data_IF_103093801837
#
_entry.id   IF_103093801837
#
_cell.length_a   1.000
_cell.length_b   1.000
_cell.length_c   1.000
_cell.angle_alpha   90.00
_cell.angle_beta   90.00
_cell.angle_gamma   90.00
#
_symmetry.space_group_name_H-M   'P 1'
#
loop_
_entity.id
_entity.type
_entity.pdbx_description
1 polymer ?
#
# COMPACT_ATOMS: atom_id res chain seq x y z
N UNK A 1 -73.76 8.78 26.99
CA UNK A 1 -74.31 8.20 26.37
C UNK A 1 -73.62 8.02 24.64
N UNK A 2 -73.70 7.27 24.04
CA UNK A 2 -73.27 6.66 22.66
C UNK A 2 -71.94 6.24 22.29
N UNK A 3 -71.84 5.02 22.04
CA UNK A 3 -71.45 4.43 21.00
C UNK A 3 -70.78 4.34 20.18
N UNK A 4 -69.77 4.61 19.35
CA UNK A 4 -69.17 4.47 18.06
C UNK A 4 -68.46 3.30 18.05
N UNK A 5 -68.42 2.62 16.98
CA UNK A 5 -67.93 0.83 16.85
C UNK A 5 -66.91 0.82 16.21
N UNK A 6 -65.64 -0.39 16.57
CA UNK A 6 -65.08 -0.63 15.99
C UNK A 6 -64.78 -1.51 14.89
N UNK A 7 -64.58 -0.81 13.29
CA UNK A 7 -64.01 -1.38 12.29
C UNK A 7 -62.94 -2.00 12.54
N UNK A 8 -62.56 -3.21 12.08
CA UNK A 8 -61.70 -3.77 11.72
C UNK A 8 -61.18 -4.23 10.30
N UNK A 9 -59.79 -3.76 10.22
CA UNK A 9 -58.98 -3.84 9.31
C UNK A 9 -58.75 -5.08 8.85
N UNK A 10 -59.18 -5.44 7.72
CA UNK A 10 -58.77 -7.12 7.03
C UNK A 10 -57.30 -6.89 6.36
N UNK A 11 -56.65 -7.90 6.62
CA UNK A 11 -54.85 -7.60 5.97
C UNK A 11 -55.12 -7.75 4.88
N UNK A 12 -54.44 -7.10 4.02
CA UNK A 12 -54.21 -7.17 1.92
C UNK A 12 -53.43 -7.83 1.61
N UNK A 13 -53.79 -9.12 2.05
CA UNK A 13 -52.45 -10.39 1.54
C UNK A 13 -53.26 -11.08 1.15
N UNK A 14 -54.40 -11.35 0.92
CA UNK A 14 -55.33 -12.85 0.51
C UNK A 14 -55.86 -12.62 -1.15
N UNK A 15 -55.60 -11.73 -1.83
CA UNK A 15 -56.02 -11.10 -3.53
C UNK A 15 -54.77 -11.40 -4.52
N UNK A 16 -53.80 -12.13 -4.69
CA UNK A 16 -53.03 -12.46 -5.69
C UNK A 16 -53.14 -13.92 -5.76
N UNK A 17 -53.24 -14.08 -7.68
CA UNK A 17 -53.35 -15.13 -8.24
C UNK A 17 -52.32 -15.94 -8.29
N UNK A 18 -52.74 -17.76 -7.88
CA UNK A 18 -51.43 -18.41 -7.68
C UNK A 18 -50.09 -18.38 -8.85
N UNK A 19 -50.39 -17.82 -9.81
CA UNK A 19 -49.88 -17.53 -10.76
C UNK A 19 -48.31 -16.23 -10.88
N UNK A 20 -48.82 -15.39 -10.03
CA UNK A 20 -48.31 -13.93 -9.80
C UNK A 20 -47.35 -14.50 -8.35
N UNK A 21 -47.97 -15.45 -7.57
CA UNK A 21 -46.55 -15.91 -6.62
C UNK A 21 -45.69 -17.09 -6.93
N UNK A 22 -45.93 -17.41 -8.24
CA UNK A 22 -44.75 -17.66 -9.01
C UNK A 22 -43.70 -17.13 -9.81
N UNK A 23 -43.94 -15.95 -10.38
CA UNK A 23 -43.27 -15.04 -10.67
C UNK A 23 -42.73 -13.94 -9.95
N UNK A 24 -43.13 -14.25 -8.01
CA UNK A 24 -41.93 -13.85 -6.96
C UNK A 24 -41.09 -14.28 -6.46
N UNK A 25 -41.41 -15.80 -6.97
CA UNK A 25 -40.39 -16.46 -5.81
C UNK A 25 -39.18 -16.72 -7.25
N UNK A 26 -39.33 -16.38 -8.58
CA UNK A 26 -38.42 -16.45 -10.05
C UNK A 26 -37.49 -15.02 -9.46
N UNK A 27 -37.94 -14.18 -9.17
CA UNK A 27 -37.35 -12.72 -9.23
C UNK A 27 -36.22 -13.27 -7.83
N UNK A 28 -36.48 -13.77 -6.71
CA UNK A 28 -35.84 -13.50 -5.71
C UNK A 28 -34.40 -14.68 -5.88
N UNK A 29 -34.70 -15.53 -6.40
CA UNK A 29 -33.35 -16.81 -6.90
C UNK A 29 -32.58 -16.34 -8.12
N UNK A 30 -32.51 -14.86 -8.56
CA UNK A 30 -32.02 -14.81 -9.88
C UNK A 30 -30.27 -14.17 -9.35
N UNK A 31 -30.20 -13.59 -8.48
CA UNK A 31 -28.91 -13.37 -7.52
C UNK A 31 -27.94 -14.25 -7.22
N UNK A 32 -28.55 -15.73 -6.78
CA UNK A 32 -27.28 -16.86 -6.29
C UNK A 32 -27.21 -17.28 -7.65
N UNK A 33 -28.06 -17.64 -8.37
CA UNK A 33 -27.60 -18.51 -10.15
C UNK A 33 -26.66 -17.66 -10.95
N UNK A 34 -27.11 -16.04 -10.54
CA UNK A 34 -25.75 -15.56 -11.55
C UNK A 34 -24.75 -14.94 -10.81
N UNK A 35 -24.93 -15.25 -9.30
CA UNK A 35 -23.36 -15.57 -8.81
C UNK A 35 -22.84 -16.84 -9.29
N UNK A 36 -23.30 -17.73 -8.96
CA UNK A 36 -22.65 -19.18 -9.21
C UNK A 36 -22.23 -19.23 -11.08
N UNK A 37 -23.12 -18.26 -11.69
CA UNK A 37 -22.36 -18.38 -13.16
C UNK A 37 -21.52 -17.69 -13.46
N UNK A 38 -21.19 -16.37 -12.27
CA UNK A 38 -20.22 -15.53 -12.87
C UNK A 38 -19.05 -16.04 -12.07
N UNK A 39 -18.74 -17.22 -10.99
CA UNK A 39 -17.39 -18.31 -10.28
C UNK A 39 -17.20 -19.21 -11.51
N UNK A 40 -18.29 -19.30 -12.32
CA UNK A 40 -17.92 -20.71 -13.62
C UNK A 40 -16.77 -20.45 -14.28
N UNK A 41 -16.58 -18.89 -14.58
CA UNK A 41 -15.63 -18.94 -15.58
C UNK A 41 -13.89 -18.30 -15.12
N UNK A 42 -13.66 -18.04 -13.87
CA UNK A 42 -12.03 -17.79 -13.86
C UNK A 42 -11.73 -19.20 -12.97
N UNK A 43 -11.45 -20.08 -12.77
CA UNK A 43 -11.24 -21.15 -11.97
C UNK A 43 -9.28 -21.06 -11.90
N UNK A 44 -8.89 -20.75 -12.56
CA UNK A 44 -7.19 -20.86 -12.29
C UNK A 44 -6.54 -19.46 -12.72
N UNK A 45 -5.90 -18.56 -11.96
CA UNK A 45 -5.18 -17.38 -11.48
C UNK A 45 -3.89 -17.47 -12.02
N UNK A 46 -2.96 -17.15 -12.73
CA UNK A 46 -1.39 -17.09 -13.06
C UNK A 46 -0.88 -15.79 -12.35
N UNK A 47 -0.18 -15.55 -11.35
CA UNK A 47 0.47 -14.73 -10.52
C UNK A 47 1.87 -14.13 -11.28
N UNK A 48 2.17 -13.26 -11.19
CA UNK A 48 4.08 -13.26 -11.53
C UNK A 48 3.86 -11.89 -10.52
N UNK A 49 5.16 -12.00 -9.52
CA UNK A 49 5.75 -11.39 -8.68
C UNK A 49 4.94 -12.19 -7.38
N UNK A 50 5.93 -12.64 -6.36
CA UNK A 50 5.16 -13.50 -5.08
C UNK A 50 5.63 -11.70 -3.99
N UNK A 51 5.38 -10.39 -4.26
CA UNK A 51 5.57 -9.62 -3.30
C UNK A 51 4.40 -9.42 -2.57
N UNK A 52 4.11 -8.60 -1.36
CA UNK A 52 2.69 -8.42 -0.64
C UNK A 52 1.63 -7.91 -1.73
N UNK A 53 1.74 -7.69 -2.80
CA UNK A 53 0.60 -7.37 -3.57
C UNK A 53 -0.27 -9.18 -4.29
N UNK A 54 0.96 -9.47 -5.00
CA UNK A 54 0.61 -10.94 -5.14
C UNK A 54 0.35 -12.24 -4.56
N UNK A 55 0.93 -12.27 -3.36
CA UNK A 55 0.80 -13.65 -2.05
C UNK A 55 -0.51 -12.68 -1.54
N UNK A 56 -1.26 -11.57 -1.54
CA UNK A 56 -2.47 -11.01 -1.09
C UNK A 56 -3.59 -11.04 -1.98
N UNK A 57 -2.93 -11.21 -3.15
CA UNK A 57 -3.86 -11.76 -4.49
C UNK A 57 -4.03 -12.99 -4.42
N UNK A 58 -3.37 -14.09 -4.48
CA UNK A 58 -3.56 -15.80 -4.12
C UNK A 58 -4.50 -16.05 -3.12
N UNK A 59 -3.66 -15.56 -1.85
CA UNK A 59 -5.28 -15.76 -0.26
C UNK A 59 -6.10 -15.23 -0.60
N UNK A 60 -6.58 -14.10 -1.41
CA UNK A 60 -7.96 -13.64 -1.17
C UNK A 60 -8.67 -14.45 -2.03
N UNK A 61 -7.96 -14.54 -3.58
CA UNK A 61 -8.86 -15.20 -4.76
C UNK A 61 -9.25 -16.68 -4.21
N UNK A 62 -8.29 -17.48 -3.37
CA UNK A 62 -8.06 -18.54 -3.21
C UNK A 62 -9.21 -18.88 -2.05
N UNK A 63 -9.33 -17.86 -1.24
CA UNK A 63 -9.94 -17.67 0.10
C UNK A 63 -11.81 -18.10 -0.13
N UNK A 64 -11.74 -16.27 -0.73
CA UNK A 64 -13.57 -15.59 -1.14
C UNK A 64 -13.89 -16.43 -2.67
N UNK A 65 -13.37 -16.63 -3.23
CA UNK A 65 -13.86 -17.67 -4.83
C UNK A 65 -13.28 -19.09 -4.86
N UNK A 66 -12.68 -19.47 -4.27
CA UNK A 66 -12.45 -20.96 -4.40
C UNK A 66 -11.36 -20.87 -5.98
N UNK A 67 -10.68 -19.28 -6.05
CA UNK A 67 -10.01 -19.81 -7.51
C UNK A 67 -8.45 -20.08 -7.27
N UNK A 68 -7.81 -21.24 -7.98
CA UNK A 68 -6.72 -22.07 -7.88
C UNK A 68 -5.53 -20.50 -8.32
N UNK A 69 -4.87 -20.16 -7.53
CA UNK A 69 -3.31 -19.20 -7.61
C UNK A 69 -1.94 -20.65 -7.82
N UNK A 70 -1.64 -19.74 -8.83
CA UNK A 70 -0.21 -20.04 -8.86
C UNK A 70 0.42 -18.60 -8.85
N UNK A 71 1.57 -18.53 -8.16
CA UNK A 71 2.48 -17.31 -7.84
C UNK A 71 3.96 -17.92 -8.89
N UNK A 72 4.31 -16.73 -9.16
CA UNK A 72 5.67 -17.11 -10.08
C UNK A 72 6.64 -16.06 -9.63
N UNK A 73 7.76 -16.01 -9.32
CA UNK A 73 8.98 -14.96 -8.36
C UNK A 73 9.95 -14.85 -9.57
N UNK A 74 10.59 -13.59 -10.33
CA UNK A 74 11.61 -13.64 -10.87
C UNK A 74 13.32 -14.06 -9.62
N UNK A 75 13.21 -13.56 -8.07
CA UNK A 75 13.84 -14.07 -7.62
C UNK A 75 14.21 -15.37 -7.65
N UNK A 76 15.71 -15.88 -6.94
CA UNK A 76 15.39 -17.10 -6.60
C UNK A 76 15.64 -17.88 -5.28
N UNK A 77 14.74 -17.01 -4.18
CA UNK A 77 14.40 -17.33 -3.42
C UNK A 77 13.11 -16.10 -2.75
N UNK A 78 13.08 -16.06 -1.30
CA UNK A 78 12.42 -14.56 -0.83
C UNK A 78 13.31 -13.39 -0.27
N UNK A 79 13.23 -12.40 -1.44
CA UNK A 79 13.63 -11.40 -1.00
C UNK A 79 13.97 -11.18 0.60
N UNK A 80 15.32 -11.02 1.06
CA UNK A 80 15.65 -10.08 2.58
C UNK A 80 16.20 -8.38 2.49
N UNK A 81 15.91 -8.68 1.26
CA UNK A 81 16.05 -7.09 0.98
C UNK A 81 15.32 -6.12 1.36
N UNK A 82 15.36 -4.60 2.08
CA UNK A 82 14.11 -3.79 2.19
C UNK A 82 14.47 -3.06 3.39
N UNK A 83 14.24 -1.74 3.38
CA UNK A 83 14.37 -0.99 4.88
C UNK A 83 13.00 -1.41 5.73
N UNK A 84 12.44 -0.36 6.38
CA UNK A 84 10.86 -0.49 6.95
C UNK A 84 9.79 0.18 5.94
N UNK A 85 8.35 -0.21 6.37
CA UNK A 85 7.42 0.68 5.15
C UNK A 85 6.46 0.95 6.59
N UNK A 86 5.61 1.71 6.43
CA UNK A 86 4.51 2.37 6.89
C UNK A 86 3.47 1.95 6.29
N UNK A 87 2.54 1.45 7.34
CA UNK A 87 1.15 1.03 7.04
C UNK A 87 -0.02 1.91 7.97
N UNK A 88 -0.52 2.95 7.38
CA UNK A 88 -1.70 3.76 7.64
C UNK A 88 -2.98 3.02 7.68
N UNK A 89 -3.72 3.60 8.87
CA UNK A 89 -4.91 3.03 9.26
C UNK A 89 -6.07 2.67 7.72
N UNK A 90 -5.84 2.47 6.70
CA UNK A 90 -5.98 2.37 5.56
C UNK A 90 -5.70 0.48 5.28
N UNK A 91 -5.13 0.82 5.27
CA UNK A 91 -3.72 -0.32 4.91
C UNK A 91 -4.37 -1.95 6.22
N UNK A 92 -4.07 -1.07 7.58
CA UNK A 92 -4.29 -1.83 8.37
C UNK A 92 -5.20 -2.63 8.55
N UNK A 93 -6.65 -1.93 8.34
CA UNK A 93 -7.78 -2.25 7.87
C UNK A 93 -8.13 -3.44 6.78
N UNK A 94 -7.37 -3.29 6.10
CA UNK A 94 -6.76 -4.13 4.48
C UNK A 94 -6.01 -5.49 5.28
N UNK A 95 -5.39 -5.61 5.80
CA UNK A 95 -4.98 -6.53 6.43
C UNK A 95 -5.50 -7.14 7.34
N UNK A 96 -6.64 -6.55 8.21
CA UNK A 96 -7.42 -7.01 8.87
C UNK A 96 -8.50 -8.25 8.02
N UNK A 97 -9.08 -7.60 7.03
CA UNK A 97 -9.93 -8.10 6.20
C UNK A 97 -9.39 -9.67 5.76
N UNK A 98 -7.99 -9.20 5.67
CA UNK A 98 -6.89 -10.42 5.00
C UNK A 98 -7.04 -11.78 6.17
N UNK A 99 -6.92 -10.95 7.41
CA UNK A 99 -6.87 -12.04 8.45
C UNK A 99 -5.18 -12.18 9.27
N UNK A 100 -4.43 -11.05 8.53
CA UNK A 100 -2.81 -10.77 8.78
C UNK A 100 -2.59 -9.78 9.65
N UNK A 101 -3.65 -9.29 10.30
CA UNK A 101 -3.37 -7.76 11.21
C UNK A 101 -2.79 -8.17 12.34
N UNK A 102 -3.06 -9.09 13.07
CA UNK A 102 -2.46 -9.33 14.63
C UNK A 102 -0.63 -9.98 14.14
N UNK A 103 -0.61 -10.55 13.12
CA UNK A 103 0.49 -11.26 12.46
C UNK A 103 1.42 -10.19 12.54
N UNK A 104 0.75 -8.90 11.81
CA UNK A 104 1.68 -7.74 10.88
C UNK A 104 2.26 -6.76 12.35
N UNK A 105 0.89 -6.77 13.04
CA UNK A 105 1.10 -5.72 14.37
C UNK A 105 1.90 -6.63 15.51
N UNK A 106 2.02 -8.07 15.64
CA UNK A 106 3.12 -8.40 16.16
C UNK A 106 4.28 -8.05 16.29
N UNK A 107 4.65 -7.59 15.10
CA UNK A 107 6.45 -7.53 14.76
C UNK A 107 5.87 -6.17 14.20
N UNK A 108 5.34 -5.51 14.31
CA UNK A 108 5.49 -4.01 13.99
C UNK A 108 5.91 -3.00 14.77
N UNK A 109 5.89 -1.63 14.97
CA UNK A 109 5.78 -0.59 15.60
C UNK A 109 4.92 0.60 15.41
N UNK A 110 4.23 0.70 16.57
CA UNK A 110 3.23 1.66 16.42
C UNK A 110 3.61 2.93 16.62
N UNK A 111 3.55 4.13 15.80
CA UNK A 111 3.68 5.61 15.49
C UNK A 111 3.17 6.85 15.51
N UNK A 112 2.54 7.23 16.44
CA UNK A 112 1.30 7.97 16.11
C UNK A 112 1.37 9.38 15.87
N UNK A 113 2.78 9.89 15.72
CA UNK A 113 3.17 11.10 15.83
C UNK A 113 4.23 11.08 14.73
N UNK A 114 4.95 12.23 14.11
CA UNK A 114 5.98 12.63 13.27
C UNK A 114 6.42 13.83 14.36
N UNK A 115 7.44 13.96 14.81
CA UNK A 115 8.42 15.06 15.25
C UNK A 115 9.35 15.56 14.09
N UNK A 116 8.53 17.26 13.97
CA UNK A 116 9.67 17.18 12.98
C UNK A 116 10.60 18.23 13.63
N UNK A 117 12.13 18.35 13.24
CA UNK A 117 13.41 19.11 14.27
C UNK A 117 14.03 19.88 12.84
N UNK A 118 14.73 20.90 13.07
CA UNK A 118 15.66 21.40 12.75
C UNK A 118 16.89 20.77 12.62
N UNK A 119 17.52 20.71 11.71
CA UNK A 119 19.42 20.33 11.96
C UNK A 119 20.19 21.17 13.37
N UNK A 120 19.51 22.27 13.63
CA UNK A 120 20.30 22.95 14.80
C UNK A 120 19.78 22.70 16.06
N UNK A 121 18.83 21.46 15.74
CA UNK A 121 18.70 20.81 17.34
C UNK A 121 17.04 21.40 17.66
N UNK A 122 16.28 22.45 17.47
CA UNK A 122 15.22 22.96 17.57
C UNK A 122 14.30 22.14 17.24
N UNK A 123 13.11 21.59 17.78
CA UNK A 123 11.74 21.01 18.02
C UNK A 123 11.02 21.97 16.82
N UNK A 124 10.96 21.67 15.80
CA UNK A 124 9.68 22.89 14.73
C UNK A 124 8.25 22.16 15.18
N UNK A 125 8.02 21.44 15.92
CA UNK A 125 6.53 20.87 16.05
C UNK A 125 6.42 19.34 15.64
N UNK A 126 5.14 19.02 16.51
CA UNK A 126 4.57 17.49 16.61
C UNK A 126 3.65 17.61 15.43
N UNK A 127 3.07 16.83 14.27
CA UNK A 127 1.90 16.48 14.19
C UNK A 127 1.14 15.00 14.62
N UNK A 128 -0.23 15.12 14.88
CA UNK A 128 -0.61 13.73 15.10
C UNK A 128 -0.98 13.09 13.46
N UNK A 129 -0.67 11.60 13.84
CA UNK A 129 -0.78 11.35 11.77
C UNK A 129 -2.01 9.97 12.06
N UNK A 130 -2.53 9.79 13.22
CA UNK A 130 -3.31 8.72 13.14
C UNK A 130 -5.27 8.88 14.25
N UNK A 131 -4.97 10.01 15.19
CA UNK A 131 -6.18 9.71 16.39
C UNK A 131 -7.56 10.00 15.35
N UNK A 132 -7.55 10.74 14.52
CA UNK A 132 -8.81 11.26 13.77
C UNK A 132 -9.16 9.70 13.07
N UNK A 133 -8.41 9.39 12.40
CA UNK A 133 -8.27 8.34 11.70
C UNK A 133 -8.57 6.84 12.56
N UNK A 134 -7.85 6.65 13.09
CA UNK A 134 -8.00 5.95 14.17
C UNK A 134 -9.54 5.81 14.85
N UNK A 135 -9.79 6.18 15.16
CA UNK A 135 -11.45 6.47 15.99
C UNK A 135 -12.35 6.04 14.89
N UNK A 136 -12.36 6.25 13.74
CA UNK A 136 -13.28 5.60 12.58
C UNK A 136 -12.76 4.46 11.47
N UNK A 137 -11.27 3.94 11.84
CA UNK A 137 -11.07 3.03 11.19
C UNK A 137 -11.19 1.42 12.23
N UNK A 138 -10.70 2.08 13.29
CA UNK A 138 -10.02 1.21 14.25
C UNK A 138 -8.69 0.37 14.74
N UNK A 139 -7.95 1.31 13.62
CA UNK A 139 -6.72 1.10 13.15
C UNK A 139 -5.37 2.34 13.88
N UNK A 140 -4.49 2.03 14.35
CA UNK A 140 -3.30 2.95 14.03
C UNK A 140 -2.60 3.22 12.64
N UNK A 141 -1.31 3.66 13.04
CA UNK A 141 -0.07 3.47 12.04
C UNK A 141 1.04 2.24 12.21
N UNK A 142 1.55 1.94 11.60
CA UNK A 142 2.21 0.82 12.20
C UNK A 142 3.62 0.82 11.16
N UNK A 143 4.71 0.77 11.69
CA UNK A 143 6.07 0.72 10.87
C UNK A 143 6.26 -0.59 10.96
N UNK A 144 6.84 -1.23 10.08
CA UNK A 144 7.58 -2.70 10.02
C UNK A 144 8.44 -2.80 9.15
N UNK A 145 9.70 -3.66 9.56
CA UNK A 145 10.43 -4.29 8.28
C UNK A 145 9.68 -4.85 7.47
N UNK A 146 10.49 -4.90 5.99
CA UNK A 146 9.45 -5.32 4.99
C UNK A 146 10.05 -6.57 5.03
N UNK A 147 11.18 -7.05 5.42
CA UNK A 147 11.05 -8.57 5.84
C UNK A 147 10.33 -9.41 6.34
N UNK A 148 9.94 -8.79 7.77
CA UNK A 148 8.66 -9.36 8.35
C UNK A 148 7.37 -9.12 8.17
N UNK A 149 7.28 -8.13 7.29
CA UNK A 149 5.58 -8.24 6.63
C UNK A 149 5.40 -9.52 5.37
N UNK A 150 6.75 -9.72 4.98
CA UNK A 150 7.21 -10.48 3.52
C UNK A 150 6.90 -11.95 4.31
N UNK A 151 7.85 -12.08 5.52
CA UNK A 151 7.53 -13.28 6.45
C UNK A 151 6.18 -14.00 6.45
N UNK A 152 5.11 -12.40 7.07
CA UNK A 152 3.64 -13.34 7.91
C UNK A 152 3.17 -13.66 6.16
N UNK A 153 3.33 -12.80 4.92
CA UNK A 153 2.61 -13.14 3.63
C UNK A 153 3.31 -14.28 3.44
N UNK A 154 4.07 -14.77 3.18
CA UNK A 154 4.72 -16.20 2.63
C UNK A 154 4.05 -17.33 3.66
N UNK A 155 4.00 -17.66 5.32
CA UNK A 155 3.74 -18.12 5.91
C UNK A 155 2.13 -18.41 6.07
N UNK A 156 1.42 -17.15 5.31
CA UNK A 156 0.12 -17.47 5.31
C UNK A 156 -0.54 -18.32 3.96
N UNK A 157 0.40 -18.14 2.45
CA UNK A 157 0.53 -18.07 1.44
C UNK A 157 0.77 -19.81 1.31
N UNK A 158 1.94 -20.23 2.50
CA UNK A 158 2.11 -21.27 2.56
C UNK A 158 1.24 -23.00 3.12
N UNK A 159 0.62 -21.79 4.50
CA UNK A 159 -0.58 -21.82 4.82
C UNK A 159 -2.09 -22.68 4.51
N UNK A 160 -2.13 -21.87 3.55
CA UNK A 160 -3.05 -21.88 2.59
C UNK A 160 -2.84 -22.89 1.05
N UNK A 161 -1.37 -23.39 1.32
CA UNK A 161 -0.95 -24.48 0.18
C UNK A 161 -1.19 -23.89 -1.27
N UNK A 162 -0.69 -22.11 -1.14
CA UNK A 162 -0.65 -21.51 -2.29
C UNK A 162 0.88 -21.85 -3.08
N UNK A 163 1.31 -22.49 -4.21
CA UNK A 163 2.43 -22.66 -5.10
C UNK A 163 3.50 -21.27 -4.92
N UNK A 164 4.51 -21.21 -4.54
CA UNK A 164 4.77 -20.09 -5.21
C UNK A 164 6.15 -20.60 -5.89
N UNK A 165 6.95 -20.52 -7.36
CA UNK A 165 8.18 -21.15 -8.13
C UNK A 165 8.86 -19.63 -8.59
N UNK A 166 10.15 -19.66 -7.82
CA UNK A 166 11.13 -18.55 -7.64
C UNK A 166 11.83 -19.46 -8.82
N UNK A 167 12.89 -18.37 -9.47
CA UNK A 167 13.55 -18.06 -10.01
C UNK A 167 12.69 -18.28 -11.43
N UNK A 168 11.64 -17.68 -11.94
CA UNK A 168 10.91 -17.44 -13.39
C UNK A 168 10.86 -15.91 -13.44
N UNK A 169 11.63 -15.79 -14.82
CA UNK A 169 11.81 -14.96 -15.79
C UNK A 169 10.93 -14.79 -16.84
N UNK A 170 9.62 -13.70 -16.22
CA UNK A 170 8.70 -14.27 -17.78
C UNK A 170 9.32 -13.49 -18.88
N UNK A 171 8.85 -14.11 -19.92
CA UNK A 171 9.22 -13.97 -21.33
C UNK A 171 8.39 -13.85 -22.81
N UNK A 172 7.33 -14.45 -22.24
CA UNK A 172 6.00 -13.91 -22.85
C UNK A 172 4.47 -14.41 -22.40
N UNK A 173 3.66 -13.27 -23.23
CA UNK A 173 2.31 -13.42 -22.71
C UNK A 173 1.99 -13.99 -23.61
N UNK A 174 0.83 -14.93 -23.98
CA UNK A 174 0.02 -15.11 -25.50
C UNK A 174 -1.61 -15.33 -24.77
N UNK A 175 -2.01 -14.18 -25.63
CA UNK A 175 -3.31 -14.50 -25.13
C UNK A 175 -4.39 -15.61 -26.32
N UNK A 176 -5.38 -16.27 -25.71
CA UNK A 176 -6.03 -16.96 -26.46
C UNK A 176 -7.46 -16.44 -26.05
N UNK A 177 -8.54 -17.12 -26.93
CA UNK A 177 -10.12 -17.09 -26.14
C UNK A 177 -10.63 -17.18 -24.78
N UNK A 178 -10.09 -18.16 -24.27
CA UNK A 178 -10.92 -18.52 -23.46
C UNK A 178 -9.60 -18.36 -21.87
N UNK A 179 -8.53 -18.25 -22.65
CA UNK A 179 -6.98 -18.47 -21.48
C UNK A 179 -5.99 -17.61 -22.01
N UNK A 180 -5.25 -17.56 -21.18
CA UNK A 180 -3.87 -17.02 -21.26
C UNK A 180 -2.70 -17.88 -20.72
N UNK A 181 -1.38 -17.60 -21.79
CA UNK A 181 -0.21 -18.57 -21.28
C UNK A 181 0.90 -17.67 -20.98
N UNK A 182 1.50 -17.36 -19.87
CA UNK A 182 2.68 -16.68 -19.91
C UNK A 182 3.92 -17.91 -19.70
N UNK A 183 5.19 -17.32 -20.62
CA UNK A 183 6.22 -18.32 -21.01
C UNK A 183 7.39 -17.14 -19.69
N UNK A 184 7.95 -18.14 -20.01
CA UNK A 184 9.20 -18.41 -18.85
C UNK A 184 11.02 -18.93 -19.18
N UNK A 185 12.05 -17.91 -19.15
CA UNK A 185 13.51 -18.10 -19.73
C UNK A 185 13.70 -19.53 -19.55
N UNK A 186 13.60 -20.67 -18.51
CA UNK A 186 13.60 -21.86 -18.50
C UNK A 186 12.97 -22.90 -19.51
N UNK A 187 12.32 -22.27 -20.44
CA UNK A 187 11.09 -22.65 -21.17
C UNK A 187 10.27 -23.68 -20.80
N UNK A 188 9.65 -23.29 -19.46
CA UNK A 188 8.54 -23.86 -19.14
C UNK A 188 7.28 -22.69 -18.91
N UNK A 189 6.15 -23.25 -19.54
CA UNK A 189 5.02 -22.19 -19.50
C UNK A 189 3.75 -22.64 -18.41
N UNK A 190 2.98 -22.05 -18.36
CA UNK A 190 1.70 -21.55 -17.49
C UNK A 190 0.18 -21.22 -18.02
N UNK A 191 -0.32 -22.17 -18.25
CA UNK A 191 -1.78 -21.70 -18.90
C UNK A 191 -3.05 -21.69 -17.40
N UNK A 192 -3.35 -20.42 -17.89
CA UNK A 192 -4.56 -20.30 -16.91
C UNK A 192 -6.08 -19.22 -17.62
N UNK A 193 -6.99 -19.24 -16.76
CA UNK A 193 -8.32 -18.42 -17.15
C UNK A 193 -7.67 -16.94 -17.38
N UNK A 194 -7.01 -16.54 -16.07
CA UNK A 194 -6.65 -14.87 -16.45
C UNK A 194 -5.60 -14.60 -15.76
N UNK A 195 -4.54 -13.55 -15.70
CA UNK A 195 -2.91 -13.58 -15.45
C UNK A 195 -3.07 -12.41 -14.90
N UNK A 196 -2.50 -12.05 -13.23
CA UNK A 196 -2.69 -10.48 -12.64
C UNK A 196 -0.98 -10.84 -12.36
N UNK A 197 -0.57 -9.49 -12.76
CA UNK A 197 0.82 -8.67 -12.71
C UNK A 197 0.79 -8.12 -11.21
N UNK A 198 1.80 -8.94 -10.32
CA UNK A 198 2.12 -8.18 -9.65
C UNK A 198 3.81 -8.19 -9.05
N UNK A 199 4.17 -7.32 -9.92
CA UNK A 199 5.27 -7.87 -10.32
C UNK A 199 6.20 -6.43 -10.49
N UNK A 200 6.01 -5.25 -9.34
CA UNK A 200 6.28 -4.42 -9.06
C UNK A 200 7.02 -3.21 -10.30
N UNK A 201 7.29 -1.83 -9.59
CA UNK A 201 7.69 -1.28 -10.98
C UNK A 201 8.61 -1.22 -12.18
N UNK A 202 8.93 -1.91 -12.23
CA UNK A 202 9.50 -2.42 -13.45
C UNK A 202 8.81 -3.68 -14.24
N UNK A 203 7.97 -4.05 -14.08
CA UNK A 203 6.61 -5.10 -14.46
C UNK A 203 6.55 -5.78 -15.74
N UNK A 204 7.09 -6.75 -15.83
CA UNK A 204 7.12 -7.58 -17.24
C UNK A 204 5.85 -7.78 -17.59
N UNK A 205 5.04 -8.13 -16.77
CA UNK A 205 3.80 -7.76 -17.45
C UNK A 205 3.12 -6.61 -18.38
N UNK A 206 3.18 -5.83 -17.82
CA UNK A 206 3.57 -3.88 -18.02
C UNK A 206 3.74 -4.34 -19.44
N UNK A 207 5.32 -4.60 -19.25
CA UNK A 207 6.44 -4.47 -20.38
C UNK A 207 6.05 -5.27 -21.72
N UNK A 208 5.25 -6.36 -21.05
CA UNK A 208 5.24 -7.22 -22.28
C UNK A 208 3.88 -7.22 -22.90
N UNK A 209 2.85 -6.93 -22.40
CA UNK A 209 1.72 -7.23 -22.94
C UNK A 209 0.63 -6.28 -22.35
N UNK A 210 0.75 -5.39 -21.39
CA UNK A 210 -0.74 -4.92 -20.87
C UNK A 210 -0.38 -3.03 -21.27
N UNK A 211 1.10 -2.98 -21.59
CA UNK A 211 1.49 -1.66 -21.79
C UNK A 211 2.47 -1.54 -22.14
N UNK A 212 2.99 -1.63 -23.47
CA UNK A 212 4.70 -1.92 -23.60
C UNK A 212 5.17 -0.47 -23.87
N UNK A 213 4.39 0.60 -24.30
CA UNK A 213 5.25 2.17 -24.37
C UNK A 213 5.50 2.99 -22.66
N UNK A 214 4.71 2.00 -21.71
CA UNK A 214 4.94 2.72 -20.86
C UNK A 214 6.71 2.41 -19.97
N UNK A 215 7.23 3.21 -19.72
CA UNK A 215 8.30 3.44 -19.02
C UNK A 215 8.16 3.94 -17.88
N UNK A 216 8.35 3.46 -16.58
CA UNK A 216 8.82 4.44 -15.18
C UNK A 216 9.43 5.70 -15.55
N UNK A 217 9.21 6.16 -14.82
CA UNK A 217 9.59 7.69 -14.49
C UNK A 217 10.67 8.10 -12.93
N UNK A 218 12.15 7.96 -13.66
CA UNK A 218 12.32 8.71 -12.26
C UNK A 218 12.14 10.02 -11.77
N UNK A 219 12.02 10.28 -10.47
CA UNK A 219 11.61 11.48 -9.93
C UNK A 219 12.44 11.98 -9.37
N UNK A 220 13.99 12.21 -9.16
CA UNK A 220 14.71 13.05 -9.46
C UNK A 220 15.27 12.90 -7.97
N UNK A 221 14.60 12.17 -7.02
CA UNK A 221 14.93 12.13 -5.67
C UNK A 221 15.29 10.44 -5.24
N UNK A 222 16.29 10.10 -4.36
CA UNK A 222 16.99 8.92 -4.11
C UNK A 222 16.96 9.05 -2.60
N UNK A 223 16.52 7.65 -1.80
CA UNK A 223 16.63 6.88 -0.68
C UNK A 223 17.71 6.28 -0.29
N UNK A 224 18.56 6.93 0.63
CA UNK A 224 19.53 6.15 1.40
C UNK A 224 19.30 5.99 3.25
N UNK A 225 19.43 4.94 3.32
CA UNK A 225 18.51 4.10 4.68
C UNK A 225 19.42 3.18 4.82
N UNK A 226 19.23 2.80 6.14
CA UNK A 226 20.08 1.70 6.99
C UNK A 226 18.83 1.50 8.43
N UNK A 227 18.82 0.35 8.82
CA UNK A 227 18.59 -0.21 10.15
C UNK A 227 19.87 -1.13 11.20
N UNK A 228 19.52 -0.08 12.28
CA UNK A 228 20.29 -0.79 13.26
C UNK A 228 19.77 -1.10 14.38
N UNK A 229 20.04 -2.04 14.44
CA UNK A 229 19.86 -2.36 16.32
C UNK A 229 20.15 -1.19 17.64
N UNK A 230 19.34 -1.20 18.54
CA UNK A 230 19.31 -0.19 19.05
C UNK A 230 20.33 0.02 20.60
N UNK A 231 20.94 -0.92 20.83
CA UNK A 231 21.41 -1.77 21.96
C UNK A 231 23.03 -0.96 22.05
N UNK A 232 23.76 -0.91 20.88
CA UNK A 232 24.65 0.26 20.56
C UNK A 232 24.41 1.87 20.90
N UNK A 233 23.35 2.12 20.51
CA UNK A 233 22.94 3.43 20.41
C UNK A 233 22.54 4.21 21.81
N UNK A 234 23.18 5.50 21.68
CA UNK A 234 22.82 6.48 23.16
C UNK A 234 21.41 5.62 23.40
N UNK A 235 20.98 6.76 24.92
CA UNK A 235 19.55 5.97 25.27
C UNK A 235 18.93 6.89 24.91
N UNK A 236 18.77 8.44 23.99
CA UNK A 236 17.75 8.89 23.76
C UNK A 236 17.49 8.28 22.11
N UNK A 237 18.71 7.92 21.44
CA UNK A 237 18.11 7.27 20.20
C UNK A 237 17.09 5.83 20.66
N UNK A 238 17.61 5.31 21.68
CA UNK A 238 17.36 4.11 22.09
C UNK A 238 15.91 3.84 22.76
N UNK A 239 15.48 5.31 22.80
CA UNK A 239 13.94 5.73 23.57
C UNK A 239 12.99 6.40 22.40
N UNK A 240 13.02 6.80 21.21
CA UNK A 240 12.98 7.05 20.55
C UNK A 240 10.92 6.06 20.22
N UNK A 241 10.08 6.83 19.72
CA UNK A 241 8.47 5.82 19.74
C UNK A 241 8.18 6.52 18.65
N UNK A 242 8.65 7.50 18.00
CA UNK A 242 7.76 7.80 16.42
C UNK A 242 9.15 8.33 15.52
N UNK A 243 8.26 8.62 14.89
CA UNK A 243 8.75 9.40 13.26
C UNK A 243 9.26 10.41 13.48
N UNK A 244 11.22 11.04 13.63
CA UNK A 244 11.06 11.71 14.15
C UNK A 244 12.19 12.27 12.67
N UNK A 245 11.58 13.31 11.77
CA UNK A 245 12.14 13.56 10.68
C UNK A 245 12.68 14.89 11.12
N UNK A 246 14.18 15.54 10.51
CA UNK A 246 14.88 16.54 10.27
C UNK A 246 14.96 16.84 9.03
N UNK A 247 14.67 18.31 8.69
CA UNK A 247 15.17 19.43 7.81
C UNK A 247 16.52 19.57 7.96
N UNK A 248 16.97 19.55 6.42
CA UNK A 248 18.10 19.85 5.95
C UNK A 248 18.72 20.73 4.84
N UNK A 249 19.15 21.59 4.49
CA UNK A 249 19.21 21.89 3.41
C UNK A 249 19.54 21.17 2.05
N UNK A 250 19.72 19.86 2.03
CA UNK A 250 20.10 18.86 1.15
C UNK A 250 18.85 17.65 1.13
N UNK A 251 18.07 17.84 1.64
CA UNK A 251 16.76 16.86 1.97
C UNK A 251 16.04 16.58 3.14
N UNK A 252 15.45 15.61 3.53
CA UNK A 252 15.21 14.91 4.80
C UNK A 252 15.46 13.64 5.19
N UNK A 253 15.77 14.06 6.26
CA UNK A 253 16.73 12.78 7.26
C UNK A 253 15.45 12.36 8.05
N UNK A 254 14.62 11.49 8.27
CA UNK A 254 14.12 10.69 9.00
C UNK A 254 14.59 9.29 9.63
N UNK A 255 14.00 9.17 11.24
CA UNK A 255 14.27 7.78 12.04
C UNK A 255 13.55 7.30 12.74
N UNK A 256 12.52 6.10 13.00
CA UNK A 256 11.84 5.64 13.49
C UNK A 256 12.06 4.77 14.00
N UNK A 257 11.49 3.75 15.14
CA UNK A 257 11.69 2.44 15.43
C UNK A 257 10.79 1.88 14.71
N UNK A 258 11.19 0.49 14.40
CA UNK A 258 10.96 -0.45 13.53
C UNK A 258 9.44 -1.94 13.67
N UNK A 259 9.72 -2.29 15.37
CA UNK A 259 10.07 -3.50 15.99
C UNK A 259 8.92 -3.49 17.12
N UNK A 260 8.14 -3.99 17.81
CA UNK A 260 7.32 -3.28 19.32
C UNK A 260 8.27 -3.34 20.32
N UNK A 261 9.51 -4.09 20.47
CA UNK A 261 10.23 -3.70 21.47
C UNK A 261 11.48 -2.37 21.48
N UNK A 262 11.35 -1.87 20.06
CA UNK A 262 11.78 -0.66 19.60
C UNK A 262 13.55 -0.84 19.58
N UNK A 263 13.53 -2.78 19.28
CA UNK A 263 14.92 -2.78 19.78
C UNK A 263 15.95 -2.54 18.41
N UNK A 264 14.84 -1.95 16.88
CA UNK A 264 15.40 -1.60 15.92
C UNK A 264 15.28 -0.37 15.04
N UNK A 265 16.05 0.13 15.04
CA UNK A 265 15.71 1.52 14.58
C UNK A 265 16.03 1.43 12.42
N UNK A 266 14.94 1.97 12.11
CA UNK A 266 15.22 2.46 10.73
C UNK A 266 15.53 3.79 10.20
N UNK A 267 16.72 4.30 9.75
CA UNK A 267 16.61 5.21 8.98
C UNK A 267 16.78 5.73 7.88
N UNK A 268 16.10 6.95 7.16
CA UNK A 268 16.24 7.08 5.82
C UNK A 268 16.52 8.58 5.12
N UNK A 269 17.34 9.00 4.45
CA UNK A 269 17.81 10.22 3.88
C UNK A 269 17.06 10.37 2.31
N UNK A 270 16.19 11.17 2.33
CA UNK A 270 15.79 11.19 1.02
C UNK A 270 16.16 12.91 0.16
N UNK A 271 16.64 12.73 -0.62
CA UNK A 271 17.36 13.84 -1.73
C UNK A 271 17.35 13.70 -2.71
N UNK A 272 17.40 15.00 -3.59
CA UNK A 272 17.65 15.32 -5.00
C UNK A 272 19.03 14.87 -5.26
N UNK A 273 19.05 13.88 -6.22
CA UNK A 273 20.07 13.41 -7.19
C UNK A 273 20.30 13.00 -8.47
N UNK A 274 20.86 13.17 -9.10
CA UNK A 274 20.79 12.89 -10.92
C UNK A 274 20.76 11.47 -10.76
N UNK A 275 19.88 10.61 -11.92
CA UNK A 275 20.23 9.65 -12.22
C UNK A 275 20.93 9.01 -12.05
N UNK A 276 21.85 7.92 -11.03
CA UNK A 276 23.11 7.75 -11.38
C UNK A 276 23.32 6.69 -13.17
N UNK A 277 24.39 6.83 -13.50
CA UNK A 277 24.84 6.24 -14.76
C UNK A 277 24.54 5.25 -15.29
N UNK A 278 24.39 4.26 -13.84
CA UNK A 278 24.49 2.45 -13.98
C UNK A 278 23.15 2.21 -14.08
N UNK A 279 22.14 2.54 -15.26
CA UNK A 279 21.45 1.56 -15.99
C UNK A 279 20.08 0.95 -14.84
N UNK A 280 19.10 0.69 -15.34
CA UNK A 280 18.25 -0.02 -14.88
C UNK A 280 18.44 -1.05 -14.33
N UNK A 281 19.28 -1.18 -12.64
CA UNK A 281 18.99 -2.25 -12.40
C UNK A 281 17.84 -2.47 -11.24
N UNK A 282 17.17 -3.71 -11.60
CA UNK A 282 15.92 -4.12 -11.20
C UNK A 282 16.08 -4.13 -9.42
N UNK A 283 17.23 -4.38 -9.06
CA UNK A 283 17.74 -3.90 -7.08
C UNK A 283 18.12 -3.35 -6.95
N UNK A 284 17.37 -1.56 -7.07
CA UNK A 284 18.02 -0.70 -6.61
C UNK A 284 18.33 -0.63 -5.75
N UNK A 285 18.28 -1.39 -4.37
CA UNK A 285 18.92 -2.01 -3.23
C UNK A 285 20.32 -2.34 -3.22
N UNK A 286 21.33 -1.58 -4.28
CA UNK A 286 22.88 -1.64 -4.29
C UNK A 286 23.48 -1.26 -2.58
N UNK A 287 23.99 -2.43 -1.85
CA UNK A 287 24.91 -2.42 -0.76
C UNK A 287 25.92 -1.62 -1.16
N UNK A 288 26.06 -0.07 -0.50
CA UNK A 288 27.36 0.49 -1.15
C UNK A 288 28.45 -0.31 -0.44
N UNK A 289 29.53 -0.04 -1.17
CA UNK A 289 30.71 -0.56 -0.48
C UNK A 289 31.35 0.37 0.57
N UNK A 290 32.24 0.11 1.33
CA UNK A 290 32.79 0.65 2.52
C UNK A 290 33.01 1.91 2.54
N UNK A 291 33.90 2.79 1.54
CA UNK A 291 34.12 3.74 0.72
C UNK A 291 33.29 4.79 0.62
N UNK A 292 32.41 4.29 0.33
CA UNK A 292 31.09 5.02 -0.35
C UNK A 292 30.06 5.06 1.11
N UNK A 293 30.13 4.22 1.58
CA UNK A 293 29.47 4.74 2.81
C UNK A 293 30.21 5.57 3.77
N UNK A 294 31.36 5.56 4.40
CA UNK A 294 31.81 6.87 4.66
C UNK A 294 32.09 7.88 4.23
N UNK A 295 31.90 8.34 2.89
CA UNK A 295 31.55 9.10 2.63
C UNK A 295 30.14 9.90 2.28
N UNK A 296 29.39 9.35 1.76
CA UNK A 296 28.12 9.61 2.04
C UNK A 296 27.57 9.94 4.18
N UNK A 297 28.55 9.07 4.80
CA UNK A 297 28.19 9.15 6.42
C UNK A 297 28.75 11.12 6.51
N UNK A 298 30.17 11.49 5.90
CA UNK A 298 30.73 12.69 6.16
C UNK A 298 30.08 13.68 5.86
N UNK A 299 29.12 13.89 4.25
CA UNK A 299 28.47 14.47 3.94
C UNK A 299 27.15 14.60 5.03
N UNK A 300 26.79 13.68 5.35
CA UNK A 300 25.19 13.77 6.48
C UNK A 300 25.93 14.32 7.71
N UNK A 301 26.93 14.16 7.98
CA UNK A 301 27.26 14.86 9.51
C UNK A 301 27.86 16.26 8.84
N UNK A 302 28.02 16.49 8.18
CA UNK A 302 28.69 18.00 7.35
C UNK A 302 27.31 18.87 7.41
N UNK A 303 26.03 17.78 7.06
CA UNK A 303 25.16 18.67 7.09
C UNK A 303 24.46 18.97 8.58
N UNK A 304 24.69 18.40 9.46
CA UNK A 304 24.06 18.59 10.72
C UNK A 304 24.69 19.34 11.29
N UNK A 305 25.79 19.51 11.09
CA UNK A 305 27.25 20.60 11.33
C UNK A 305 27.15 19.78 13.23
N UNK A 306 27.81 20.90 14.09
CA UNK A 306 28.29 20.75 15.11
C UNK A 306 27.87 21.44 15.95
N UNK A 307 26.34 21.36 16.06
CA UNK A 307 25.75 21.81 17.04
C UNK A 307 25.58 20.70 18.33
N UNK A 308 25.96 21.65 19.86
CA UNK A 308 25.70 20.37 20.85
C UNK A 308 24.17 19.90 21.00
N UNK A 309 23.41 20.49 20.73
CA UNK A 309 21.70 20.22 21.10
C UNK A 309 21.79 18.79 20.99
N UNK A 310 21.09 18.26 21.83
CA UNK A 310 20.50 16.55 22.43
C UNK A 310 20.37 15.86 20.41
N UNK A 311 19.25 16.71 20.01
CA UNK A 311 18.80 16.05 18.63
C UNK A 311 20.27 15.82 17.66
N UNK A 312 20.48 17.13 17.22
CA UNK A 312 22.15 16.74 16.37
C UNK A 312 22.78 15.67 16.91
N UNK A 313 23.41 15.77 18.45
CA UNK A 313 23.97 14.66 19.10
C UNK A 313 23.70 13.49 18.88
N UNK A 314 22.33 12.88 18.90
CA UNK A 314 21.97 11.88 18.99
C UNK A 314 21.95 11.02 17.35
N UNK A 315 21.47 11.97 16.26
CA UNK A 315 21.52 11.66 15.04
C UNK A 315 22.46 11.43 14.54
N UNK A 316 24.25 12.37 14.82
CA UNK A 316 25.23 11.84 14.96
C UNK A 316 25.58 10.32 14.90
N UNK A 317 24.81 10.18 16.28
CA UNK A 317 25.46 8.92 16.94
C UNK A 317 25.06 7.51 16.20
N UNK A 318 23.42 8.34 15.98
CA UNK A 318 22.97 6.99 14.44
C UNK A 318 23.90 6.56 13.49
N UNK A 319 24.22 7.88 13.22
CA UNK A 319 24.96 7.99 11.43
C UNK A 319 26.63 7.30 11.79
N UNK A 320 26.72 7.81 12.72
CA UNK A 320 28.66 7.19 12.90
C UNK A 320 28.43 5.68 13.20
N UNK A 321 27.68 4.99 13.94
CA UNK A 321 27.45 3.55 14.09
C UNK A 321 26.80 3.06 12.76
N UNK A 322 26.42 3.67 11.85
CA UNK A 322 25.95 3.18 10.94
C UNK A 322 26.95 2.10 9.94
N UNK A 323 26.90 1.22 9.87
CA UNK A 323 28.08 0.15 8.97
C UNK A 323 27.51 0.16 7.46
N UNK A 324 26.20 -0.25 7.23
CA UNK A 324 25.73 -0.54 5.96
C UNK A 324 24.47 0.21 5.37
N UNK A 325 24.68 0.98 4.70
CA UNK A 325 23.85 1.81 4.05
C UNK A 325 23.45 1.47 2.76
N UNK A 326 22.10 0.85 2.47
CA UNK A 326 21.67 1.00 1.09
C UNK A 326 20.80 2.06 0.26
N UNK A 327 20.95 1.69 -0.75
CA UNK A 327 20.22 3.06 -2.38
C UNK A 327 19.29 2.51 -2.87
N UNK A 328 18.14 3.32 -2.87
CA UNK A 328 17.22 3.09 -3.81
C UNK A 328 16.78 4.54 -4.30
N UNK A 329 16.80 4.92 -6.01
CA UNK A 329 16.31 5.48 -6.67
C UNK A 329 14.39 5.35 -6.51
N UNK A 330 14.11 6.47 -6.17
CA UNK A 330 12.32 6.12 -6.49
C UNK A 330 11.85 6.69 -7.79
N UNK A 331 11.14 5.60 -8.19
CA UNK A 331 10.55 6.06 -9.96
C UNK A 331 9.21 6.07 -9.52
N UNK A 332 8.45 6.48 -10.51
CA UNK A 332 6.59 6.26 -10.49
C UNK A 332 5.93 6.02 -11.85
N UNK A 333 5.31 5.57 -12.16
CA UNK A 333 4.49 5.03 -13.53
C UNK A 333 3.53 6.18 -13.76
N UNK A 334 3.21 6.78 -15.05
CA UNK A 334 2.73 7.89 -15.15
C UNK A 334 1.48 7.34 -15.37
N UNK A 335 0.16 8.43 -14.94
CA UNK A 335 -0.68 8.61 -14.67
C UNK A 335 -1.30 8.12 -15.72
N UNK A 336 -2.90 7.67 -16.23
CA UNK A 336 -3.54 7.63 -17.31
C UNK A 336 -3.75 6.90 -18.25
N UNK A 337 -2.48 5.68 -18.30
CA UNK A 337 -2.83 4.46 -18.35
C UNK A 337 -2.87 3.17 -18.18
N UNK A 338 -3.12 2.29 -19.12
CA UNK A 338 -4.28 1.23 -19.25
C UNK A 338 -3.44 0.41 -18.30
N UNK A 339 -4.56 -0.35 -17.09
CA UNK A 339 -4.23 -1.50 -16.12
C UNK A 339 -4.33 -2.52 -16.51
N UNK A 340 -5.15 -2.97 -17.93
CA UNK A 340 -5.68 -4.17 -18.12
C UNK A 340 -5.81 -4.02 -19.45
N UNK A 341 -5.38 -5.40 -20.19
CA UNK A 341 -5.61 -5.74 -21.89
C UNK A 341 -6.00 -7.12 -21.62
N UNK A 342 -7.52 -7.86 -22.49
CA UNK A 342 -7.69 -8.73 -22.31
C UNK A 342 -8.17 -9.39 -21.23
N UNK A 343 -7.49 -10.33 -21.07
CA UNK A 343 -6.96 -11.50 -20.15
C UNK A 343 -6.27 -11.56 -18.87
N UNK A 344 -5.58 -10.08 -19.06
CA UNK A 344 -4.38 -9.28 -17.92
C UNK A 344 -4.40 -8.42 -17.54
N UNK A 345 -4.36 -8.10 -15.86
CA UNK A 345 -4.42 -7.30 -15.15
C UNK A 345 -3.16 -6.74 -14.53
N UNK A 346 -3.24 -5.61 -14.51
CA UNK A 346 -1.66 -5.32 -13.32
C UNK A 346 -2.04 -4.21 -12.46
N UNK A 347 -1.60 -4.55 -11.34
CA UNK A 347 -1.92 -3.95 -9.83
C UNK A 347 -0.96 -3.93 -8.97
N UNK A 348 -0.93 -2.99 -7.93
CA UNK A 348 0.10 -2.14 -7.30
C UNK A 348 0.92 -1.41 -7.86
N UNK A 349 2.01 -1.86 -7.78
CA UNK A 349 3.29 -0.91 -8.18
C UNK A 349 3.47 -1.63 -9.57
N UNK A 350 3.45 -2.64 -9.97
CA UNK A 350 3.03 -3.45 -11.58
C UNK A 350 1.91 -1.88 -12.05
N UNK A 351 1.24 -1.35 -11.64
CA UNK A 351 -0.11 -0.51 -12.39
C UNK A 351 0.34 1.35 -12.28
N UNK A 352 0.95 1.54 -10.50
CA UNK A 352 0.53 3.33 -10.42
C UNK A 352 1.77 2.98 -9.47
N UNK A 353 3.02 2.81 -9.04
CA UNK A 353 3.71 2.83 -8.52
C UNK A 353 4.41 4.37 -8.24
N UNK A 354 3.97 5.00 -6.94
CA UNK A 354 4.53 6.42 -6.47
C UNK A 354 5.79 6.33 -5.80
N UNK A 355 6.06 7.61 -5.62
CA UNK A 355 6.92 7.94 -4.43
C UNK A 355 6.27 7.59 -2.86
N UNK A 356 6.91 7.13 -2.16
CA UNK A 356 6.88 6.43 -0.90
C UNK A 356 6.42 7.28 0.93
N UNK A 357 6.55 8.78 0.26
CA UNK A 357 6.34 9.98 0.57
C UNK A 357 4.97 9.62 1.38
N UNK A 358 3.85 9.18 1.26
CA UNK A 358 2.60 9.09 1.92
C UNK A 358 2.26 7.56 2.73
N UNK A 359 3.30 6.48 2.55
CA UNK A 359 3.18 5.46 3.06
C UNK A 359 2.11 4.07 2.56
N UNK A 360 2.19 4.76 1.37
CA UNK A 360 0.30 4.07 0.81
C UNK A 360 0.57 3.01 0.10
N UNK A 361 1.71 2.74 -0.69
CA UNK A 361 2.14 1.58 -2.00
C UNK A 361 1.74 0.25 -1.39
N UNK A 362 1.99 -0.04 -0.43
CA UNK A 362 0.72 -1.33 0.21
C UNK A 362 -0.39 -1.68 0.60
N UNK A 363 -0.88 -0.13 1.18
CA UNK A 363 -1.93 -0.10 1.11
C UNK A 363 -2.83 -0.07 -0.19
N UNK A 364 -2.41 0.78 -1.10
CA UNK A 364 -3.27 1.10 -2.59
C UNK A 364 -3.05 -0.38 -3.01
N UNK A 365 -1.71 -1.50 -3.13
CA UNK A 365 -2.16 -2.68 -3.82
C UNK A 365 -3.50 -3.52 -2.72
N UNK A 366 -3.37 -3.69 -1.62
CA UNK A 366 -4.46 -4.33 -1.17
C UNK A 366 -5.60 -3.98 -1.28
N UNK A 367 -5.75 -2.30 -1.13
CA UNK A 367 -7.22 -1.61 -2.00
C UNK A 367 -7.78 -2.45 -3.52
N UNK A 368 -6.89 -2.25 -4.51
CA UNK A 368 -6.68 -2.81 -5.60
C UNK A 368 -7.26 -4.84 -5.42
N UNK A 369 -6.91 -5.37 -4.29
CA UNK A 369 -7.19 -6.50 -4.87
C UNK A 369 -8.34 -6.72 -4.08
N UNK A 370 -8.72 -6.21 -3.15
CA UNK A 370 -10.23 -6.19 -2.26
C UNK A 370 -11.05 -5.42 -3.42
N UNK A 371 -10.92 -4.56 -4.37
CA UNK A 371 -11.53 -3.98 -5.04
C UNK A 371 -12.03 -5.28 -6.33
N UNK A 372 -10.35 -5.91 -6.71
CA UNK A 372 -10.75 -6.48 -7.63
C UNK A 372 -11.52 -7.53 -7.70
N UNK A 373 -11.35 -8.73 -6.55
CA UNK A 373 -12.07 -9.36 -5.63
C UNK A 373 -13.58 -8.86 -5.88
N UNK A 374 -14.21 -7.96 -4.81
CA UNK A 374 -15.60 -7.39 -4.74
C UNK A 374 -16.08 -7.36 -6.33
N UNK A 375 -15.22 -6.88 -7.64
CA UNK A 375 -15.42 -7.10 -8.85
C UNK A 375 -16.02 -8.25 -9.86
N UNK A 376 -15.36 -9.06 -9.33
CA UNK A 376 -15.65 -11.00 -9.33
C UNK A 376 -17.04 -11.34 -8.81
N UNK A 377 -17.19 -10.80 -7.74
CA UNK A 377 -18.58 -11.53 -6.73
C UNK A 377 -19.91 -10.28 -7.51
N UNK A 378 -19.05 -9.83 -8.00
CA UNK A 378 -20.34 -8.60 -8.45
C UNK A 378 -20.93 -8.21 -9.79
N UNK A 379 -19.78 -8.65 -10.74
CA UNK A 379 -20.08 -8.82 -12.07
C UNK A 379 -20.72 -9.74 -12.38
N UNK A 380 -22.16 -9.55 -13.84
CA UNK A 380 -22.01 -11.48 -14.51
C UNK A 380 -21.03 -11.51 -15.50
N UNK A 381 -20.76 -12.96 -15.45
CA UNK A 381 -19.74 -13.75 -16.14
C UNK A 381 -19.39 -13.11 -17.76
N UNK A 382 -20.72 -12.44 -18.30
CA UNK A 382 -20.47 -11.77 -19.65
C UNK A 382 -19.83 -10.70 -20.14
N UNK A 383 -19.15 -10.21 -18.77
CA UNK A 383 -18.63 -8.81 -19.47
C UNK A 383 -17.47 -8.73 -18.11
N UNK A 384 -16.35 -9.70 -18.17
CA UNK A 384 -15.61 -9.06 -17.54
C UNK A 384 -14.32 -7.65 -18.04
N UNK A 385 -14.78 -7.32 -18.95
CA UNK A 385 -13.74 -6.37 -19.93
C UNK A 385 -14.55 -4.86 -18.93
N UNK A 386 -15.84 -4.92 -18.84
CA UNK A 386 -16.98 -4.01 -18.15
C UNK A 386 -16.61 -3.80 -16.63
N UNK A 387 -16.53 -4.75 -16.21
CA UNK A 387 -15.71 -5.62 -14.47
C UNK A 387 -14.89 -4.12 -14.18
N UNK A 388 -13.62 -4.77 -15.66
CA UNK A 388 -12.46 -4.47 -15.49
C UNK A 388 -12.13 -2.82 -15.31
N UNK A 389 -12.72 -2.47 -16.36
CA UNK A 389 -13.33 -0.38 -16.88
C UNK A 389 -13.65 -0.31 -15.88
N UNK A 390 -14.83 -0.75 -15.07
CA UNK A 390 -15.37 -0.28 -13.67
C UNK A 390 -14.43 -0.07 -12.70
N UNK A 391 -13.29 -1.17 -12.34
CA UNK A 391 -12.56 -1.16 -11.73
C UNK A 391 -11.04 0.03 -12.24
N UNK A 392 -10.38 -0.39 -13.01
CA UNK A 392 -9.78 1.17 -13.56
C UNK A 392 -10.61 2.60 -13.33
N UNK A 393 -11.45 2.42 -13.36
CA UNK A 393 -12.40 3.82 -13.43
C UNK A 393 -12.09 4.35 -11.89
N UNK A 394 -12.67 3.54 -11.01
CA UNK A 394 -12.60 3.71 -9.75
C UNK A 394 -11.04 3.49 -9.25
N UNK A 395 -10.27 2.96 -9.40
CA UNK A 395 -8.76 3.09 -8.45
C UNK A 395 -7.95 3.93 -9.18
N UNK A 396 -8.06 4.84 -10.63
CA UNK A 396 -7.57 5.56 -11.67
C UNK A 396 -7.56 7.06 -10.36
N UNK A 397 -9.08 7.04 -10.48
CA UNK A 397 -9.36 8.54 -8.99
C UNK A 397 -8.19 8.97 -7.95
N UNK A 398 -8.63 7.79 -7.42
CA UNK A 398 -7.95 6.99 -6.10
C UNK A 398 -6.49 7.17 -6.06
N UNK A 399 -6.11 6.72 -6.94
CA UNK A 399 -4.24 6.71 -6.92
C UNK A 399 -3.89 7.58 -7.46
N UNK A 400 -4.67 8.79 -8.15
CA UNK A 400 -4.37 10.06 -8.63
C UNK A 400 -4.40 11.12 -7.68
N UNK A 401 -5.53 10.74 -6.86
CA UNK A 401 -4.91 12.02 -5.67
C UNK A 401 -4.49 11.08 -4.57
N UNK A 402 -3.36 10.17 -4.40
CA UNK A 402 -2.76 9.84 -3.57
C UNK A 402 -1.35 9.73 -4.04
N UNK A 403 -1.18 10.07 -5.26
CA UNK A 403 -0.20 10.40 -6.23
C UNK A 403 0.41 12.30 -6.26
N UNK A 404 -1.45 12.98 -5.87
CA UNK A 404 -0.77 14.22 -5.84
C UNK A 404 -0.50 14.47 -4.14
N UNK A 405 -1.18 13.92 -3.41
CA UNK A 405 -0.25 13.83 -2.06
C UNK A 405 0.66 13.54 -1.91
N UNK A 406 1.41 12.36 -2.36
CA UNK A 406 2.93 12.30 -2.37
C UNK A 406 3.61 13.17 -3.26
N UNK A 407 3.48 13.37 -4.18
CA UNK A 407 4.47 14.94 -4.93
C UNK A 407 4.32 16.05 -3.78
N UNK A 408 3.20 16.23 -3.32
CA UNK A 408 3.03 17.25 -2.23
C UNK A 408 4.21 17.33 -1.46
N UNK A 409 4.18 15.97 -0.58
CA UNK A 409 5.12 15.55 0.73
C UNK A 409 6.46 15.68 -0.14
N UNK A 410 6.63 15.21 -1.42
CA UNK A 410 7.80 15.55 -2.05
C UNK A 410 8.74 16.34 -1.74
N UNK A 411 8.13 17.61 -1.98
CA UNK A 411 8.85 18.73 -2.11
C UNK A 411 9.51 19.39 -0.92
N UNK A 412 9.68 19.06 0.14
CA UNK A 412 10.42 19.20 1.77
C UNK A 412 11.75 18.38 1.21
N UNK A 413 11.74 17.66 0.44
CA UNK A 413 13.09 16.88 0.16
C UNK A 413 13.82 17.12 -0.97
N UNK A 414 13.43 18.49 -1.15
CA UNK A 414 14.42 18.85 -2.79
C UNK A 414 15.30 20.18 -2.09
N UNK A 415 16.35 19.91 -2.77
CA UNK A 415 17.76 21.28 -2.05
C UNK A 415 16.87 22.28 -1.80
N UNK A 416 17.76 23.27 -1.41
CA UNK A 416 17.27 24.67 -0.51
C UNK A 416 18.24 25.13 0.00
N UNK A 417 18.46 26.31 -0.57
CA UNK A 417 19.43 27.59 0.03
C UNK A 417 18.90 27.85 1.36
N UNK A 418 20.18 27.89 2.30
CA UNK A 418 20.22 28.13 3.61
C UNK A 418 19.01 28.98 4.11
N UNK A 419 19.40 30.32 3.36
CA UNK A 419 18.21 31.24 3.89
C UNK A 419 16.43 30.60 3.65
N UNK A 420 16.42 29.93 2.31
CA UNK A 420 14.90 29.34 2.68
C UNK A 420 14.94 27.88 3.24
N UNK A 421 15.29 27.11 3.53
CA UNK A 421 15.74 26.61 4.99
C UNK A 421 14.69 27.04 5.68
N UNK A 422 15.60 28.22 6.72
CA UNK A 422 14.90 28.49 7.42
C UNK A 422 14.11 29.42 7.48
N UNK A 423 13.11 29.83 6.49
CA UNK A 423 12.06 30.60 6.17
C UNK A 423 10.86 29.60 6.11
N UNK A 424 11.59 28.15 5.54
CA UNK A 424 10.22 27.13 5.77
C UNK A 424 10.43 26.08 7.19
N UNK A 425 11.55 26.55 7.79
CA UNK A 425 11.15 25.54 9.06
C UNK A 425 10.38 26.70 10.48
N UNK A 426 10.37 28.34 10.11
CA UNK A 426 9.96 29.00 10.73
C UNK A 426 7.82 28.93 9.68
N UNK A 427 8.12 28.44 9.01
CA UNK A 427 6.54 28.56 8.22
C UNK A 427 6.21 27.51 8.78
N UNK A 428 6.60 26.30 8.97
CA UNK A 428 6.43 25.01 8.90
C UNK A 428 6.18 24.80 10.66
N UNK A 429 6.99 25.57 11.73
CA UNK A 429 6.69 26.00 13.12
C UNK A 429 5.64 25.98 13.30
N UNK A 430 5.09 27.71 12.54
CA UNK A 430 4.12 28.44 12.59
C UNK A 430 2.77 27.28 12.09
N UNK A 431 3.29 27.02 11.34
CA UNK A 431 1.98 25.91 11.09
C UNK A 431 1.88 24.64 11.62
N UNK A 432 2.29 24.35 12.28
CA UNK A 432 2.07 23.53 13.43
C UNK A 432 1.92 23.46 14.42
N UNK A 433 2.12 24.88 14.77
CA UNK A 433 1.67 25.65 16.35
C UNK A 433 -0.05 25.72 16.32
N UNK A 434 0.14 26.15 14.83
CA UNK A 434 -1.95 26.52 14.77
C UNK A 434 -2.44 25.13 14.83
N UNK A 435 -2.30 24.46 13.88
CA UNK A 435 -2.39 22.85 13.71
C UNK A 435 -2.76 22.54 15.04
N UNK A 436 -1.88 22.49 16.25
CA UNK A 436 -1.90 21.73 17.57
C UNK A 436 -3.12 22.79 18.02
N UNK A 437 -2.97 24.15 18.52
CA UNK A 437 -3.40 25.02 18.89
C UNK A 437 -5.25 24.87 18.51
N UNK A 438 -5.19 24.84 17.09
CA UNK A 438 -6.78 25.27 16.68
C UNK A 438 -7.13 23.92 16.67
N UNK A 439 -6.64 22.96 17.04
CA UNK A 439 -7.45 21.35 16.98
C UNK A 439 -7.47 20.80 16.01
N UNK A 440 -6.98 21.38 14.83
CA UNK A 440 -7.09 20.90 13.26
C UNK A 440 -7.11 19.47 13.19
N UNK A 441 -5.96 18.54 13.82
CA UNK A 441 -6.31 17.20 13.90
C UNK A 441 -7.71 15.93 14.10
N UNK A 442 -7.87 17.10 15.41
CA UNK A 442 -9.82 16.56 14.97
C UNK A 442 -10.43 16.61 13.97
N UNK A 443 -10.24 17.40 12.85
CA UNK A 443 -10.85 17.74 12.26
C UNK A 443 -10.74 16.68 11.00
N UNK A 444 -9.53 15.82 11.11
CA UNK A 444 -9.26 15.03 9.92
C UNK A 444 -8.05 15.58 9.49
N UNK A 445 -7.91 16.64 9.30
CA UNK A 445 -6.71 17.77 8.17
C UNK A 445 -5.41 16.18 8.28
N UNK A 446 -4.96 16.43 7.41
CA UNK A 446 -4.19 15.06 6.19
C UNK A 446 -4.26 13.29 6.40
N UNK A 447 -5.51 13.29 7.40
CA UNK A 447 -5.90 11.95 8.13
C UNK A 447 -6.98 11.27 6.96
N UNK A 448 -8.02 12.46 6.69
CA UNK A 448 -9.39 11.69 5.54
C UNK A 448 -9.14 11.18 4.79
N UNK A 449 -7.64 10.83 4.03
CA UNK A 449 -7.62 10.06 2.85
C UNK A 449 -7.41 8.83 3.50
N UNK A 450 -7.12 8.24 4.62
CA UNK A 450 -6.63 7.34 5.81
C UNK A 450 -8.32 6.45 6.14
N UNK A 451 -9.54 6.81 5.91
CA UNK A 451 -10.26 6.21 6.23
C UNK A 451 -11.27 6.00 4.93
N UNK A 452 -11.01 6.46 3.47
CA UNK A 452 -11.03 5.41 2.37
C UNK A 452 -11.54 4.06 3.00
N UNK A 453 -12.47 3.28 2.56
CA UNK A 453 -13.18 2.01 2.12
C UNK A 453 -13.39 1.60 1.23
N UNK A 454 -12.42 0.72 0.74
CA UNK A 454 -12.95 -0.07 -0.98
C UNK A 454 -14.24 -1.07 -0.59
N UNK A 455 -14.43 -1.43 0.58
CA UNK A 455 -15.93 -2.21 0.41
C UNK A 455 -16.93 -0.95 -0.02
N UNK A 456 -16.98 0.20 0.17
CA UNK A 456 -17.84 1.24 -0.23
C UNK A 456 -18.20 1.73 -1.45
N UNK A 457 -17.34 0.95 -2.16
CA UNK A 457 -17.51 0.81 -3.48
C UNK A 457 -18.54 0.12 -4.38
N UNK A 458 -19.58 0.71 -5.51
CA UNK A 458 -19.86 0.35 -5.94
C UNK A 458 -19.87 -0.40 -7.39
N UNK A 459 -20.12 -1.44 -8.32
CA UNK A 459 -20.26 -1.99 -9.11
C UNK A 459 -21.74 -1.71 -10.02
N UNK A 460 -21.67 -1.10 -11.11
CA UNK A 460 -23.21 -0.84 -11.92
C UNK A 460 -23.61 -2.26 -12.00
N UNK A 461 -24.84 -2.63 -11.81
CA UNK A 461 -25.45 -4.09 -12.00
C UNK A 461 -25.70 -4.50 -10.57
N UNK A 462 -24.77 -4.39 -9.73
CA UNK A 462 -25.22 -4.53 -7.81
C UNK A 462 -26.35 -4.08 -7.73
N UNK A 463 -27.36 -5.15 -7.64
CA UNK A 463 -28.47 -4.62 -7.29
C UNK A 463 -28.30 -3.81 -5.75
N UNK A 464 -29.11 -3.18 -5.58
CA UNK A 464 -28.77 -2.52 -4.06
C UNK A 464 -28.69 -3.05 -2.71
N UNK A 465 -27.70 -4.03 -2.28
CA UNK A 465 -27.47 -4.19 -1.24
C UNK A 465 -28.32 -3.17 0.13
N UNK A 466 -29.42 -3.28 0.59
CA UNK A 466 -29.56 -2.64 2.11
C UNK A 466 -28.40 -2.96 2.50
N UNK A 467 -28.28 -1.78 3.35
CA UNK A 467 -26.74 -2.17 4.36
C UNK A 467 -27.35 -2.77 5.55
N UNK A 468 -26.35 -3.60 5.51
CA UNK A 468 -26.78 -4.80 7.30
C UNK A 468 -26.41 -3.80 8.04
N UNK A 469 -27.57 -3.75 9.10
CA UNK A 469 -27.17 -2.75 10.07
C UNK A 469 -26.32 -3.61 11.15
N UNK A 470 -25.32 -2.68 11.40
CA UNK A 470 -24.49 -3.42 12.40
C UNK A 470 -25.49 -3.32 13.66
N UNK A 471 -25.34 -4.87 14.44
CA UNK A 471 -25.92 -5.37 15.63
C UNK A 471 -25.03 -4.65 16.70
N UNK A 472 -25.62 -3.21 17.01
CA UNK A 472 -24.87 -2.59 18.24
C UNK A 472 -25.45 -3.96 19.55
N UNK A 473 -23.88 -4.45 20.05
CA UNK A 473 -24.37 -5.48 20.99
C UNK A 473 -23.93 -4.29 22.06
N UNK A 474 -24.78 -4.58 23.20
CA UNK A 474 -25.19 -4.17 24.74
C UNK A 474 -23.96 -4.79 25.21
#
# INVERSE_FOLDING_TARGET
>A
MRRCDLQQEIPFQDKLHPQQRQMSSNILFKPAIRQALAMEFIKKVTIIGAGPAGLATALLLQRDHQIKCTVYEIRPQPSTLGGAIGIPSNGLRLLDRLGLYDQVAAKGAETASTFLHSSKGGVLGKMDMVSWSQERTGFSYLRIRRTDIMDVFLKAADAAGIQVHYSKYLTGIQEHDDRVTASFDDGTSDTSDFLIGCDGIHSSVRKLYVDPDCTPEYTGISNVFSLLPTASLSPAAASMTDLNATLTSDGLLAITPTTPARDVLYWFFSREVPLPLFGDVRDGWETRGKKEVEGFKATLLGLLGDSNAEWPRTVRDIIRKTEVVKFYPIYKVPTGRPWSRGRCLIIGDAAHAMPPHASQGVSMALEDILLFSKMLGSCPAASIEDGLRQFEQKRKVRTEQMLKTTESRGQIRKKKEPWRLRLNEMVLSGGLWVYNTAGLSKLGMGQKVLTYDVGDEVFEGEGVQVPIQKKLQI
#
